data_IF_452775781561
#
_entry.id   IF_452775781561
#
_cell.length_a   1.000
_cell.length_b   1.000
_cell.length_c   1.000
_cell.angle_alpha   90.00
_cell.angle_beta   90.00
_cell.angle_gamma   90.00
#
_symmetry.space_group_name_H-M   'P 1'
#
loop_
_entity.id
_entity.type
_entity.pdbx_description
1 polymer ?
#
# COMPACT_ATOMS: atom_id res chain seq x y z
N UNK A 1 -2.43 27.98 -6.24
CA UNK A 1 -0.90 28.15 -6.59
C UNK A 1 -0.10 26.94 -5.92
N UNK A 2 0.49 26.71 -7.08
CA UNK A 2 1.59 24.45 -6.88
C UNK A 2 1.70 24.48 -5.69
N UNK A 3 2.64 25.52 -4.81
CA UNK A 3 2.97 24.90 -3.64
C UNK A 3 1.86 24.19 -2.69
N UNK A 4 0.75 25.36 -2.57
CA UNK A 4 -0.63 24.71 -2.16
C UNK A 4 -1.03 23.18 -2.52
N UNK A 5 -1.48 23.19 -3.20
CA UNK A 5 -1.11 21.87 -3.56
C UNK A 5 -0.68 20.93 -3.88
N UNK A 6 0.83 20.85 -3.37
CA UNK A 6 1.68 20.10 -2.91
C UNK A 6 1.97 19.52 -1.60
N UNK A 7 2.17 21.09 -0.88
CA UNK A 7 1.55 20.67 0.47
C UNK A 7 0.59 20.26 0.83
N UNK A 8 -0.57 19.91 0.24
CA UNK A 8 -1.93 19.21 0.48
C UNK A 8 -1.59 17.96 -0.21
N UNK A 9 -0.81 18.00 -0.89
CA UNK A 9 -0.45 16.37 -1.07
C UNK A 9 0.50 15.70 0.20
N UNK A 10 1.27 15.87 0.70
CA UNK A 10 1.94 15.71 1.43
C UNK A 10 1.23 15.51 2.40
N UNK A 11 -0.15 16.73 3.13
CA UNK A 11 -0.91 16.17 4.27
C UNK A 11 -1.48 14.97 4.46
N UNK A 12 -2.16 14.36 3.30
CA UNK A 12 -2.86 13.19 2.46
C UNK A 12 -1.95 12.21 2.78
N UNK A 13 -0.47 12.03 2.78
CA UNK A 13 0.16 11.27 3.08
C UNK A 13 -0.57 10.77 4.39
N UNK A 14 -0.87 9.26 4.60
CA UNK A 14 -1.17 8.95 6.04
C UNK A 14 0.01 7.82 6.69
N UNK A 15 0.52 8.58 7.63
CA UNK A 15 1.79 7.89 8.45
C UNK A 15 1.36 7.00 9.59
N UNK A 16 1.98 5.91 9.47
CA UNK A 16 1.37 4.68 10.10
C UNK A 16 1.39 4.83 11.81
N UNK A 17 2.26 6.30 12.14
CA UNK A 17 2.83 6.61 13.51
C UNK A 17 1.72 6.61 14.39
N UNK A 18 0.44 7.65 13.74
CA UNK A 18 -0.40 7.47 14.73
C UNK A 18 -1.91 6.18 14.96
N UNK A 19 -1.50 5.52 14.28
CA UNK A 19 -2.59 3.99 14.38
C UNK A 19 -1.81 3.01 14.88
N UNK A 20 -0.17 3.17 15.04
CA UNK A 20 0.65 2.36 15.58
C UNK A 20 0.53 3.06 17.09
N UNK A 21 0.51 4.14 17.17
CA UNK A 21 0.87 4.82 18.91
C UNK A 21 -0.75 4.16 19.42
N UNK A 22 -1.86 3.92 18.80
CA UNK A 22 -3.18 3.98 19.35
C UNK A 22 -3.55 2.28 19.27
N UNK A 23 -3.13 1.45 18.29
CA UNK A 23 -2.59 -0.19 18.63
C UNK A 23 -1.63 -0.78 19.80
N UNK A 24 -1.01 0.22 20.21
CA UNK A 24 0.30 0.02 21.30
C UNK A 24 -0.59 -0.26 22.60
N UNK A 25 -1.08 1.21 22.87
CA UNK A 25 -2.21 1.85 23.57
C UNK A 25 -3.60 0.72 23.89
N UNK A 26 -3.97 0.36 22.79
CA UNK A 26 -5.22 -0.67 22.84
C UNK A 26 -4.81 -2.05 22.75
N UNK A 27 -4.37 -2.29 22.12
CA UNK A 27 -3.96 -3.90 22.69
C UNK A 27 -2.83 -4.09 24.11
N UNK A 28 -3.05 -4.28 24.75
CA UNK A 28 -2.63 -4.43 25.91
C UNK A 28 -1.91 -5.96 26.06
N UNK A 29 -0.75 -6.62 26.99
CA UNK A 29 -0.03 -7.81 26.58
C UNK A 29 0.90 -8.03 26.14
N UNK A 30 1.92 -8.83 27.18
CA UNK A 30 3.28 -9.49 26.57
C UNK A 30 3.05 -10.76 25.59
N UNK A 31 1.89 -11.07 25.60
CA UNK A 31 2.03 -12.92 25.15
C UNK A 31 2.36 -12.75 23.54
N UNK A 32 2.41 -13.74 23.46
CA UNK A 32 3.35 -14.12 21.97
C UNK A 32 2.14 -13.82 20.90
N UNK A 33 0.94 -14.16 21.07
CA UNK A 33 -0.54 -14.26 20.08
C UNK A 33 -0.83 -12.36 20.14
N UNK A 34 -0.79 -11.48 20.89
CA UNK A 34 -1.06 -10.49 20.83
C UNK A 34 0.08 -9.28 20.55
N UNK A 35 1.68 -10.10 20.12
CA UNK A 35 2.88 -9.58 19.61
C UNK A 35 2.48 -9.43 18.30
N UNK A 36 1.92 -10.70 18.23
CA UNK A 36 1.85 -11.29 16.51
C UNK A 36 0.58 -9.90 15.70
N UNK A 37 -0.62 -10.27 16.43
CA UNK A 37 -1.85 -9.17 16.45
C UNK A 37 -1.08 -7.44 16.28
N UNK A 38 -0.62 -7.12 16.63
CA UNK A 38 0.08 -5.98 16.70
C UNK A 38 0.86 -5.33 15.71
N UNK A 39 1.92 -6.91 15.18
CA UNK A 39 2.56 -7.26 14.30
C UNK A 39 1.43 -6.86 12.73
N UNK A 40 1.16 -7.77 12.90
CA UNK A 40 0.03 -7.60 11.52
C UNK A 40 -0.75 -6.35 11.31
N UNK A 41 -1.57 -5.77 12.09
CA UNK A 41 -2.24 -4.59 12.12
C UNK A 41 -0.77 -3.55 11.60
N UNK A 42 -0.09 -3.74 12.01
CA UNK A 42 1.08 -2.60 11.48
C UNK A 42 1.55 -2.89 10.00
N UNK A 43 1.82 -3.83 9.69
CA UNK A 43 2.10 -4.77 8.18
C UNK A 43 1.12 -4.37 7.41
N UNK A 44 -0.71 -4.63 7.79
CA UNK A 44 -1.49 -4.17 6.92
C UNK A 44 -1.21 -2.69 6.70
N UNK A 45 -1.35 -1.74 7.73
CA UNK A 45 -0.74 -0.15 7.54
C UNK A 45 -0.40 0.03 6.17
N UNK A 46 0.58 -0.44 6.37
CA UNK A 46 2.23 -0.62 5.51
C UNK A 46 1.46 -0.81 3.84
N UNK A 47 1.40 -2.09 4.17
CA UNK A 47 0.57 -2.77 2.90
C UNK A 47 -0.73 -2.00 2.03
N UNK A 48 -1.24 -1.18 2.76
CA UNK A 48 -2.50 -0.64 2.00
C UNK A 48 -1.95 1.23 1.71
N UNK A 49 -0.66 1.55 2.18
CA UNK A 49 -0.21 2.81 2.06
C UNK A 49 0.59 2.13 0.58
N UNK A 50 1.24 0.95 0.86
CA UNK A 50 2.32 1.23 -0.48
C UNK A 50 0.84 1.04 -1.64
N UNK A 51 0.04 -0.18 -1.32
CA UNK A 51 -0.84 -0.12 -2.49
C UNK A 51 -1.47 1.35 -2.70
N UNK A 52 -1.53 2.39 -2.22
CA UNK A 52 -2.30 3.52 -2.90
C UNK A 52 -1.06 3.97 -3.49
N UNK A 53 0.10 4.22 -3.08
CA UNK A 53 1.03 4.70 -3.22
C UNK A 53 1.57 4.16 -4.78
N UNK A 54 1.23 3.04 -5.13
CA UNK A 54 1.69 2.23 -6.25
C UNK A 54 0.69 2.83 -7.44
N UNK A 55 -0.07 3.21 -7.16
CA UNK A 55 -1.66 4.14 -8.38
C UNK A 55 -0.90 5.25 -8.34
N UNK A 56 -0.52 6.13 -7.46
CA UNK A 56 0.23 7.55 -7.05
C UNK A 56 1.65 7.59 -8.09
N UNK A 57 2.40 7.04 -7.23
CA UNK A 57 4.18 7.13 -7.44
C UNK A 57 4.60 6.17 -8.61
N UNK A 58 5.23 6.61 -10.02
CA UNK A 58 6.27 6.09 -10.78
C UNK A 58 7.33 5.48 -10.13
N UNK A 59 7.53 5.91 -8.46
CA UNK A 59 9.11 5.01 -7.98
C UNK A 59 8.46 3.81 -7.27
N UNK A 60 7.30 3.94 -6.57
CA UNK A 60 6.68 3.23 -5.95
C UNK A 60 5.75 1.86 -6.69
N UNK A 61 6.12 2.17 -8.26
CA UNK A 61 5.53 1.02 -9.01
C UNK A 61 6.45 0.23 -9.97
N UNK A 62 7.80 1.43 -10.14
CA UNK A 62 8.80 0.34 -10.70
C UNK A 62 9.31 -0.28 -9.33
N UNK A 63 9.33 -0.08 -8.30
CA UNK A 63 9.43 -0.99 -6.81
C UNK A 63 8.76 -1.90 -6.69
N UNK A 64 7.60 -1.80 -6.76
CA UNK A 64 6.78 -3.33 -6.85
C UNK A 64 5.65 -2.98 -8.20
N UNK A 65 6.19 -3.72 -9.22
CA UNK A 65 5.72 -3.69 -10.22
C UNK A 65 4.69 -4.60 -10.17
N UNK A 66 4.47 -6.19 -9.91
CA UNK A 66 3.61 -7.19 -9.63
C UNK A 66 3.14 -7.46 -8.15
N UNK A 67 2.35 -7.95 -8.08
CA UNK A 67 2.09 -8.84 -6.65
C UNK A 67 2.98 -9.71 -5.58
N UNK A 68 3.62 -10.33 -7.03
CA UNK A 68 4.30 -11.05 -6.50
C UNK A 68 5.85 -10.52 -5.57
N UNK A 69 6.25 -9.13 -6.30
CA UNK A 69 6.61 -8.31 -5.53
C UNK A 69 6.58 -7.69 -4.29
N UNK A 70 5.08 -8.01 -3.78
CA UNK A 70 4.50 -7.81 -2.42
C UNK A 70 4.73 -8.76 -1.45
N UNK A 71 4.87 -10.08 -2.13
CA UNK A 71 5.06 -11.15 -1.35
C UNK A 71 6.72 -10.97 -0.66
N UNK A 72 7.51 -11.05 -1.63
CA UNK A 72 9.03 -11.46 -1.49
C UNK A 72 9.36 -10.14 -0.86
N UNK A 73 8.57 -8.70 -0.67
CA UNK A 73 8.84 -7.65 0.28
C UNK A 73 8.77 -7.79 1.44
N UNK A 74 7.93 -9.23 1.47
CA UNK A 74 7.30 -9.45 3.35
C UNK A 74 5.90 -8.69 3.57
N UNK A 75 5.63 -8.63 3.01
CA UNK A 75 4.14 -6.85 3.03
C UNK A 75 3.00 -8.20 3.19
N UNK A 76 3.16 -8.90 2.24
CA UNK A 76 2.15 -9.74 2.00
C UNK A 76 2.22 -11.45 2.17
N UNK A 77 1.34 -12.46 2.55
CA UNK A 77 1.70 -13.67 2.77
C UNK A 77 1.15 -14.21 1.48
N UNK A 78 1.51 -15.45 1.49
CA UNK A 78 1.12 -16.32 0.31
C UNK A 78 -0.93 -16.17 0.79
N UNK A 79 -0.99 -16.46 1.59
CA UNK A 79 -2.19 -17.16 1.99
C UNK A 79 -2.89 -15.70 1.89
N UNK A 80 -2.68 -14.58 1.99
CA UNK A 80 -3.65 -13.31 2.02
C UNK A 80 -3.38 -13.25 0.55
N UNK A 81 -2.63 -13.28 -0.47
CA UNK A 81 -2.64 -13.22 -1.76
C UNK A 81 -3.84 -13.69 -2.43
N UNK A 82 -4.14 -15.37 -2.30
CA UNK A 82 -4.90 -15.97 -2.62
C UNK A 82 -6.11 -14.77 -2.30
N UNK A 83 -6.21 -14.78 -0.68
CA UNK A 83 -7.94 -14.12 -1.01
C UNK A 83 -7.74 -12.67 -1.14
N UNK A 84 -6.62 -11.89 -1.37
CA UNK A 84 -6.32 -10.81 -2.68
C UNK A 84 -7.38 -10.88 -4.11
N UNK A 85 -6.81 -11.62 -4.35
CA UNK A 85 -6.79 -11.93 -5.58
C UNK A 85 -8.47 -12.44 -6.07
N UNK A 86 -8.63 -13.10 -5.03
CA UNK A 86 -10.51 -13.30 -4.99
C UNK A 86 -11.29 -12.17 -4.92
N UNK A 87 -11.13 -10.81 -4.01
CA UNK A 87 -11.80 -10.21 -4.33
C UNK A 87 -11.93 -9.40 -5.22
N UNK A 88 -13.04 -9.19 -6.16
CA UNK A 88 -13.15 -8.27 -7.43
C UNK A 88 -14.24 -7.05 -7.14
N UNK A 89 -12.84 -5.94 -7.48
CA UNK A 89 -13.82 -4.60 -6.88
C UNK A 89 -14.03 -4.37 -8.61
N UNK A 90 -15.29 -3.87 -8.55
CA UNK A 90 -16.07 -3.23 -9.86
C UNK A 90 -15.18 -1.73 -9.92
N UNK A 91 -14.13 -1.56 -10.08
CA UNK A 91 -13.53 -0.44 -10.56
C UNK A 91 -13.85 0.42 -11.85
N UNK A 92 -14.64 1.48 -11.67
CA UNK A 92 -14.87 2.70 -13.42
C UNK A 92 -14.03 2.25 -14.06
N UNK A 93 -14.72 2.32 -15.20
CA UNK A 93 -13.26 1.96 -16.47
C UNK A 93 -12.57 3.31 -16.95
N UNK A 94 -13.41 4.54 -16.33
CA UNK A 94 -12.64 6.09 -16.28
C UNK A 94 -11.41 6.17 -15.45
N UNK A 95 -11.42 5.51 -14.13
CA UNK A 95 -10.42 5.86 -13.73
C UNK A 95 -9.05 4.49 -13.66
N UNK A 96 -9.69 3.60 -14.91
CA UNK A 96 -8.41 2.59 -15.23
C UNK A 96 -7.44 3.44 -15.85
N UNK A 97 -8.23 4.33 -16.58
CA UNK A 97 -7.04 4.89 -18.08
C UNK A 97 -6.26 5.56 -17.63
N UNK A 98 -6.14 6.16 -16.52
CA UNK A 98 -4.47 7.92 -16.07
C UNK A 98 -3.24 6.68 -15.63
N UNK A 99 -3.94 5.44 -14.68
CA UNK A 99 -2.98 4.82 -14.20
C UNK A 99 -2.11 3.89 -14.05
N UNK A 100 -2.80 3.08 -15.36
CA UNK A 100 -1.91 2.21 -15.56
C UNK A 100 -1.50 1.63 -16.96
N UNK A 101 -2.44 2.65 -17.90
CA UNK A 101 -1.55 2.74 -19.67
C UNK A 101 -0.95 3.55 -19.91
N UNK A 102 -0.24 4.39 -19.18
CA UNK A 102 0.26 5.47 -19.66
C UNK A 102 1.82 5.12 -18.92
N UNK A 103 1.97 4.34 -17.64
CA UNK A 103 2.87 3.71 -16.67
C UNK A 103 3.47 2.62 -17.02
N UNK A 104 2.80 1.86 -17.56
CA UNK A 104 3.42 0.27 -18.17
C UNK A 104 4.06 0.66 -19.25
N UNK A 105 3.63 1.37 -19.97
CA UNK A 105 4.41 1.88 -21.37
C UNK A 105 5.90 2.82 -21.08
N UNK A 106 5.41 3.80 -20.11
CA UNK A 106 6.99 4.30 -19.51
C UNK A 106 7.88 3.34 -19.13
N UNK A 107 7.39 2.42 -17.96
CA UNK A 107 8.40 1.56 -17.20
C UNK A 107 9.04 0.82 -18.28
N UNK A 108 8.09 -0.11 -19.71
CA UNK A 108 8.73 -0.81 -20.83
C UNK A 108 10.02 0.22 -21.80
N UNK A 109 9.83 1.41 -21.82
CA UNK A 109 10.55 2.03 -22.53
C UNK A 109 11.72 2.64 -21.72
N UNK A 110 11.91 1.99 -20.46
CA UNK A 110 13.09 2.51 -19.64
C UNK A 110 14.36 1.32 -19.92
N UNK A 111 13.50 0.17 -20.70
CA UNK A 111 14.64 -1.35 -20.72
C UNK A 111 14.67 -0.97 -21.87
#
# INVERSE_FOLDING_TARGET
MIIRRWWDCCQLISWPDHLLYNVSALIRGDDAETRIIRKTIARYAILSSVLAWRSISLRVLTRYPTDDHLLDSGLLTKEELALFKTINVRVDPHQVGYCTRNTLKKAKMLE
#
